data_IF_991411481297
#
_entry.id   IF_991411481297
#
_cell.length_a   1.000
_cell.length_b   1.000
_cell.length_c   1.000
_cell.angle_alpha   90.00
_cell.angle_beta   90.00
_cell.angle_gamma   90.00
#
_symmetry.space_group_name_H-M   'P 1'
#
loop_
_entity.id
_entity.type
_entity.pdbx_description
1 polymer ?
#
# COMPACT_ATOMS: atom_id res chain seq x y z
N UNK A 1 15.30 -9.51 13.59
CA UNK A 1 14.82 -8.49 12.31
C UNK A 1 13.37 -8.21 12.48
N UNK A 2 13.27 -6.63 12.27
CA UNK A 2 11.92 -6.38 12.35
C UNK A 2 11.45 -6.81 10.71
N UNK A 3 11.16 -7.61 10.81
CA UNK A 3 10.39 -8.03 9.39
C UNK A 3 8.93 -7.72 9.52
N UNK A 4 8.49 -7.77 10.53
CA UNK A 4 7.07 -6.83 10.35
C UNK A 4 6.95 -5.32 10.45
N UNK A 5 8.30 -4.62 10.46
CA UNK A 5 8.06 -3.28 9.77
C UNK A 5 8.65 -3.07 8.51
N UNK A 6 9.35 -3.77 7.99
CA UNK A 6 9.37 -3.61 6.65
C UNK A 6 8.44 -3.75 5.96
N UNK A 7 7.28 -5.49 5.99
CA UNK A 7 6.32 -5.24 5.56
C UNK A 7 5.51 -4.22 5.29
N UNK A 8 5.14 -3.59 6.25
CA UNK A 8 4.41 -2.55 6.68
C UNK A 8 4.99 -1.48 5.87
N UNK A 9 6.54 -1.07 5.67
CA UNK A 9 6.73 -0.38 4.90
C UNK A 9 6.48 -0.20 3.37
N UNK A 10 7.08 -1.54 3.32
CA UNK A 10 7.20 -1.85 1.70
C UNK A 10 5.26 -1.87 0.91
N UNK A 11 4.72 -2.16 1.85
CA UNK A 11 2.64 -2.23 1.51
C UNK A 11 2.75 -0.82 1.47
N UNK A 12 3.08 0.39 3.09
CA UNK A 12 2.43 1.52 2.79
C UNK A 12 3.52 2.08 1.36
N UNK A 13 4.50 2.38 0.91
CA UNK A 13 4.92 2.84 0.30
C UNK A 13 4.37 2.43 -1.34
N UNK A 14 4.69 1.41 -1.33
CA UNK A 14 4.03 1.01 -2.67
C UNK A 14 2.82 1.69 -3.24
N UNK A 15 1.88 1.24 -1.79
CA UNK A 15 0.32 1.64 -2.38
C UNK A 15 0.41 3.14 -2.49
N UNK A 16 1.18 3.91 -1.93
CA UNK A 16 1.32 5.43 -1.94
C UNK A 16 2.04 5.46 -3.87
N UNK A 17 3.28 4.75 -3.88
CA UNK A 17 3.40 4.87 -5.37
C UNK A 17 2.48 4.65 -6.41
N UNK A 18 1.60 3.55 -6.03
CA UNK A 18 1.03 3.11 -7.14
C UNK A 18 -0.40 3.84 -6.83
N UNK A 19 -0.64 4.62 -6.17
CA UNK A 19 -1.42 5.84 -5.94
C UNK A 19 -1.74 6.61 -7.01
N UNK A 20 0.14 7.36 -6.68
CA UNK A 20 0.31 8.42 -7.62
C UNK A 20 0.86 8.18 -9.03
N UNK A 21 0.96 6.88 -9.31
CA UNK A 21 1.36 6.36 -10.67
C UNK A 21 -0.26 6.12 -11.56
N UNK A 22 -1.61 5.93 -10.53
CA UNK A 22 -2.88 5.56 -11.12
C UNK A 22 -3.26 6.61 -11.35
N UNK A 23 -2.84 7.90 -10.66
CA UNK A 23 -3.34 9.25 -11.17
C UNK A 23 -2.61 9.62 -12.42
N UNK A 24 -1.47 9.51 -12.49
CA UNK A 24 -0.82 10.37 -13.85
C UNK A 24 -0.86 9.49 -15.24
N UNK A 25 -1.07 8.01 -14.92
CA UNK A 25 -1.38 7.37 -15.85
C UNK A 25 -2.70 7.15 -17.06
N UNK A 26 -3.86 7.63 -15.78
CA UNK A 26 -5.33 8.27 -16.39
C UNK A 26 -5.90 7.41 -17.84
N UNK A 27 -5.68 6.49 -17.98
CA UNK A 27 -6.29 5.16 -19.13
C UNK A 27 -6.73 4.14 -17.91
N UNK A 28 -6.68 3.10 -18.87
CA UNK A 28 -7.58 1.87 -18.19
C UNK A 28 -6.89 1.36 -17.06
N UNK A 29 -5.59 0.99 -17.71
CA UNK A 29 -4.62 0.97 -16.21
C UNK A 29 -4.33 1.79 -14.83
N UNK A 30 -5.07 3.37 -14.86
CA UNK A 30 -4.65 3.88 -13.84
C UNK A 30 -5.96 3.39 -12.55
N UNK A 31 -6.85 3.18 -13.66
CA UNK A 31 -8.04 2.55 -12.08
C UNK A 31 -7.25 1.12 -11.87
N UNK A 32 -7.01 0.34 -12.51
CA UNK A 32 -6.48 -0.74 -11.41
C UNK A 32 -5.33 -0.25 -11.07
N UNK A 33 -4.10 0.56 -10.96
CA UNK A 33 -3.29 0.91 -10.11
C UNK A 33 -3.68 1.63 -8.95
N UNK A 34 -5.14 2.47 -9.09
CA UNK A 34 -5.91 2.86 -8.02
C UNK A 34 -6.33 1.70 -6.97
N UNK A 35 -6.85 0.90 -7.47
CA UNK A 35 -7.53 -0.24 -6.73
C UNK A 35 -6.26 -0.77 -5.93
N UNK A 36 -5.46 -1.42 -6.62
CA UNK A 36 -3.75 -1.61 -6.41
C UNK A 36 -3.41 -0.96 -5.09
N UNK A 37 -3.18 0.46 -4.76
CA UNK A 37 -3.01 1.54 -4.04
C UNK A 37 -3.93 1.36 -2.91
N UNK A 38 -5.23 1.28 -3.00
CA UNK A 38 -6.15 1.05 -2.14
C UNK A 38 -5.67 -0.31 -1.19
N UNK A 39 -5.56 -1.54 -2.11
CA UNK A 39 -5.77 -2.80 -1.26
C UNK A 39 -4.22 -2.68 -0.06
N UNK A 40 -3.52 -2.07 -1.20
CA UNK A 40 -2.04 -2.18 -0.63
C UNK A 40 -2.13 -1.46 1.10
N UNK A 41 -2.83 -0.42 0.79
CA UNK A 41 -3.32 0.63 2.34
C UNK A 41 -4.05 0.38 2.84
N UNK A 42 -5.13 -0.42 3.02
CA UNK A 42 -5.73 -1.75 3.73
C UNK A 42 -4.86 -2.33 4.73
N UNK A 43 -4.07 -3.01 3.74
CA UNK A 43 -3.42 -4.44 4.20
C UNK A 43 -2.09 -3.79 5.27
N UNK A 44 -1.61 -2.83 5.01
CA UNK A 44 -0.78 -1.75 5.66
C UNK A 44 -1.20 -1.68 6.98
N UNK A 45 -2.27 -1.46 6.93
CA UNK A 45 -2.87 -0.79 8.25
C UNK A 45 -3.22 -1.72 8.64
N UNK A 46 -3.76 -3.27 8.65
CA UNK A 46 -3.91 -4.51 9.38
C UNK A 46 -2.40 -4.88 10.19
N UNK A 47 -1.71 -4.41 9.53
CA UNK A 47 0.02 -5.25 9.76
C UNK A 47 0.31 -3.98 11.09
N UNK A 48 0.45 -2.69 11.02
CA UNK A 48 0.23 -1.36 11.77
C UNK A 48 -0.33 -2.11 12.87
N UNK A 49 -1.45 -2.75 13.33
CA UNK A 49 -2.89 -2.90 13.81
C UNK A 49 -1.73 -3.63 14.63
N UNK A 50 -1.45 -4.77 14.35
CA UNK A 50 -0.83 -6.25 14.57
C UNK A 50 0.31 -6.30 15.34
N UNK A 51 1.02 -4.88 14.47
CA UNK A 51 2.53 -4.26 15.29
C UNK A 51 2.49 -3.54 16.50
N UNK A 52 1.29 -2.54 16.90
CA UNK A 52 1.19 -1.94 18.22
C UNK A 52 0.11 -2.81 19.10
N UNK A 53 -0.55 -3.83 19.10
CA UNK A 53 -1.06 -4.36 20.31
C UNK A 53 -0.53 -5.91 20.83
N UNK A 54 0.74 -5.91 20.37
CA UNK A 54 1.50 -7.12 21.08
C UNK A 54 1.95 -6.43 22.06
#
# INVERSE_FOLDING_TARGET
MKTGLIIFLVLAAGGLLLGVAGVYVLAGLGYALLAAAGSLLVAAGFIRKGLIGG
#
